data_IF_540047599386
#
_entry.id   IF_540047599386
#
_cell.length_a   1.000
_cell.length_b   1.000
_cell.length_c   1.000
_cell.angle_alpha   90.00
_cell.angle_beta   90.00
_cell.angle_gamma   90.00
#
_symmetry.space_group_name_H-M   'P 1'
#
loop_
_entity.id
_entity.type
_entity.pdbx_description
1 polymer ?
2 non-polymer ?
3 non-polymer ?
4 water ?
#
# COMPACT_ATOMS: atom_id res chain seq x y z
N UNK A 22 4.93 4.73 -25.76
CA UNK A 22 4.65 3.46 -25.02
C UNK A 22 3.50 2.67 -25.66
N UNK A 23 3.51 1.32 -25.53
CA UNK A 23 2.37 0.50 -25.95
C UNK A 23 1.17 0.62 -25.01
N UNK A 24 0.08 -0.08 -25.32
CA UNK A 24 -1.12 -0.13 -24.46
C UNK A 24 -0.74 -0.72 -23.10
N UNK A 25 -1.51 -0.41 -22.03
CA UNK A 25 -1.24 -0.94 -20.69
C UNK A 25 -1.05 -2.47 -20.63
N UNK A 26 -2.00 -3.23 -21.16
CA UNK A 26 -1.84 -4.70 -21.16
C UNK A 26 -0.63 -5.19 -21.95
N UNK A 27 -0.35 -4.54 -23.09
CA UNK A 27 0.84 -4.91 -23.86
C UNK A 27 2.11 -4.66 -23.03
N UNK A 28 2.14 -3.56 -22.30
CA UNK A 28 3.31 -3.21 -21.49
C UNK A 28 3.47 -4.16 -20.29
N UNK A 29 2.36 -4.54 -19.67
CA UNK A 29 2.38 -5.50 -18.55
C UNK A 29 3.02 -6.81 -19.04
N UNK A 30 2.58 -7.29 -20.20
CA UNK A 30 3.17 -8.50 -20.78
C UNK A 30 4.68 -8.38 -21.04
N UNK A 31 5.08 -7.28 -21.68
CA UNK A 31 6.51 -6.96 -21.90
C UNK A 31 7.31 -6.97 -20.61
N UNK A 32 6.74 -6.42 -19.53
CA UNK A 32 7.41 -6.42 -18.24
C UNK A 32 7.64 -7.84 -17.72
N UNK A 33 6.67 -8.74 -17.85
CA UNK A 33 6.90 -10.15 -17.44
C UNK A 33 7.99 -10.81 -18.27
N UNK A 34 8.00 -10.51 -19.56
CA UNK A 34 8.98 -11.10 -20.46
C UNK A 34 10.39 -10.63 -20.08
N UNK A 35 10.53 -9.35 -19.78
CA UNK A 35 11.82 -8.77 -19.46
C UNK A 35 12.31 -9.15 -18.06
N UNK A 36 11.38 -9.25 -17.11
CA UNK A 36 11.72 -9.56 -15.71
C UNK A 36 11.82 -11.07 -15.42
N UNK A 37 11.23 -11.88 -16.28
CA UNK A 37 11.04 -13.32 -16.02
C UNK A 37 10.24 -13.55 -14.74
N UNK A 38 9.35 -12.62 -14.42
CA UNK A 38 8.57 -12.73 -13.19
C UNK A 38 7.08 -12.53 -13.44
N UNK A 39 6.27 -12.75 -12.40
CA UNK A 39 4.83 -12.49 -12.48
C UNK A 39 4.52 -11.07 -12.07
N UNK A 40 3.69 -10.41 -12.88
CA UNK A 40 3.14 -9.08 -12.59
C UNK A 40 1.65 -9.25 -12.29
N UNK A 41 1.16 -8.55 -11.27
CA UNK A 41 -0.28 -8.55 -10.97
C UNK A 41 -0.72 -7.10 -10.94
N UNK A 42 -1.84 -6.79 -11.57
CA UNK A 42 -2.22 -5.38 -11.74
C UNK A 42 -3.75 -5.17 -11.76
N UNK A 43 -4.21 -4.15 -11.05
CA UNK A 43 -5.57 -3.65 -11.18
C UNK A 43 -5.53 -2.13 -11.40
N UNK A 44 -6.35 -1.64 -12.32
CA UNK A 44 -6.62 -0.20 -12.47
C UNK A 44 -8.12 -0.02 -12.26
N UNK A 45 -8.50 0.82 -11.30
CA UNK A 45 -9.88 0.90 -10.83
C UNK A 45 -10.30 2.36 -10.61
N UNK A 46 -11.51 2.74 -11.04
CA UNK A 46 -12.02 4.08 -10.72
C UNK A 46 -12.24 4.16 -9.20
N UNK A 47 -11.67 5.18 -8.57
CA UNK A 47 -11.77 5.31 -7.11
C UNK A 47 -13.21 5.58 -6.68
N UNK A 48 -13.88 6.47 -7.40
CA UNK A 48 -15.25 6.82 -6.99
C UNK A 48 -16.23 5.66 -7.12
N UNK A 49 -16.14 4.89 -8.20
CA UNK A 49 -17.17 3.88 -8.49
C UNK A 49 -16.77 2.43 -8.31
N UNK A 50 -15.47 2.16 -8.41
CA UNK A 50 -14.95 0.78 -8.41
C UNK A 50 -14.93 0.11 -9.78
N UNK A 51 -15.21 0.89 -10.83
CA UNK A 51 -15.13 0.33 -12.20
C UNK A 51 -13.72 -0.19 -12.43
N UNK A 52 -13.62 -1.47 -12.76
CA UNK A 52 -12.32 -2.07 -13.12
C UNK A 52 -12.01 -1.82 -14.60
N UNK A 53 -10.89 -1.14 -14.87
CA UNK A 53 -10.44 -0.85 -16.25
C UNK A 53 -9.45 -1.86 -16.82
N UNK A 54 -8.43 -2.20 -16.05
CA UNK A 54 -7.38 -3.14 -16.46
C UNK A 54 -7.25 -4.15 -15.34
N UNK A 55 -7.21 -5.44 -15.68
CA UNK A 55 -7.02 -6.50 -14.70
C UNK A 55 -6.15 -7.58 -15.31
N UNK A 56 -5.02 -7.84 -14.66
CA UNK A 56 -4.04 -8.82 -15.13
C UNK A 56 -3.55 -9.61 -13.91
N UNK A 57 -3.78 -10.94 -13.92
CA UNK A 57 -3.49 -11.80 -12.77
C UNK A 57 -4.10 -11.18 -11.50
N UNK A 58 -5.29 -10.59 -11.64
CA UNK A 58 -5.83 -9.79 -10.57
C UNK A 58 -6.33 -10.64 -9.40
N UNK A 59 -6.52 -11.93 -9.65
CA UNK A 59 -6.95 -12.86 -8.61
C UNK A 59 -5.82 -13.81 -8.16
N UNK A 60 -4.60 -13.54 -8.62
CA UNK A 60 -3.46 -14.32 -8.16
C UNK A 60 -2.86 -13.69 -6.91
N UNK A 61 -2.26 -14.53 -6.08
CA UNK A 61 -1.62 -14.08 -4.83
C UNK A 61 -0.21 -13.51 -5.02
N UNK A 62 0.03 -12.38 -4.35
CA UNK A 62 1.33 -11.70 -4.29
C UNK A 62 1.65 -11.28 -2.86
N UNK A 63 2.95 -11.28 -2.49
CA UNK A 63 3.32 -10.77 -1.15
C UNK A 63 3.00 -9.29 -1.06
N UNK A 64 2.33 -8.87 0.00
CA UNK A 64 1.99 -7.45 0.21
C UNK A 64 3.21 -6.60 0.52
N UNK A 65 4.19 -7.20 1.21
CA UNK A 65 5.34 -6.45 1.68
C UNK A 65 4.81 -5.24 2.49
N UNK A 66 5.46 -4.09 2.35
CA UNK A 66 5.11 -2.93 3.18
C UNK A 66 3.76 -2.29 2.81
N UNK A 67 3.16 -2.69 1.68
CA UNK A 67 1.84 -2.13 1.33
C UNK A 67 0.77 -2.42 2.39
N UNK A 68 0.95 -3.46 3.23
CA UNK A 68 0.00 -3.79 4.31
C UNK A 68 -0.16 -2.62 5.28
N UNK A 69 0.87 -1.76 5.35
CA UNK A 69 0.85 -0.65 6.31
C UNK A 69 -0.35 0.31 6.14
N UNK A 70 -0.85 0.48 4.91
CA UNK A 70 -2.02 1.32 4.68
C UNK A 70 -3.25 0.66 5.31
N UNK A 71 -3.42 -0.64 5.10
CA UNK A 71 -4.54 -1.38 5.68
C UNK A 71 -4.48 -1.38 7.23
N UNK A 72 -3.28 -1.57 7.76
CA UNK A 72 -3.03 -1.49 9.20
C UNK A 72 -3.55 -0.18 9.78
N UNK A 73 -3.18 0.94 9.16
CA UNK A 73 -3.61 2.24 9.67
C UNK A 73 -5.10 2.52 9.42
N UNK A 74 -5.68 1.90 8.40
CA UNK A 74 -7.14 1.88 8.26
C UNK A 74 -7.81 1.28 9.49
N UNK A 75 -7.27 0.16 9.99
CA UNK A 75 -7.75 -0.50 11.20
C UNK A 75 -7.58 0.36 12.46
N UNK A 76 -6.44 1.07 12.54
CA UNK A 76 -6.18 2.02 13.63
C UNK A 76 -7.22 3.14 13.62
N UNK A 77 -7.48 3.70 12.44
CA UNK A 77 -8.50 4.74 12.28
C UNK A 77 -9.90 4.22 12.66
N UNK A 78 -10.21 2.96 12.35
CA UNK A 78 -11.51 2.40 12.74
C UNK A 78 -11.65 2.37 14.28
N UNK A 79 -10.57 2.02 14.97
CA UNK A 79 -10.57 2.09 16.45
C UNK A 79 -10.75 3.54 16.96
N UNK A 80 -10.14 4.50 16.28
CA UNK A 80 -10.28 5.91 16.67
C UNK A 80 -11.76 6.32 16.54
N UNK A 81 -12.37 5.99 15.40
CA UNK A 81 -13.78 6.27 15.11
C UNK A 81 -14.72 5.64 16.15
N UNK A 82 -14.35 4.45 16.62
CA UNK A 82 -15.13 3.69 17.62
C UNK A 82 -14.99 4.24 19.03
N UNK A 83 -14.07 5.17 19.23
CA UNK A 83 -13.76 5.71 20.58
C UNK A 83 -12.79 4.87 21.39
N UNK A 84 -12.13 3.92 20.75
CA UNK A 84 -11.25 2.98 21.41
C UNK A 84 -9.77 3.31 21.29
N UNK A 85 -9.48 4.39 20.56
CA UNK A 85 -8.10 4.83 20.31
C UNK A 85 -8.11 6.34 20.10
N UNK A 86 -6.97 7.00 20.26
CA UNK A 86 -6.80 8.42 19.91
C UNK A 86 -5.52 8.57 19.10
N UNK A 87 -5.56 9.34 18.01
CA UNK A 87 -4.34 9.61 17.26
C UNK A 87 -3.35 10.43 18.09
N UNK A 88 -3.86 11.17 19.07
CA UNK A 88 -3.00 11.95 19.99
C UNK A 88 -2.22 11.10 20.98
N UNK A 89 -2.71 9.89 21.26
CA UNK A 89 -2.19 9.11 22.39
C UNK A 89 -0.70 8.79 22.22
N UNK A 90 0.10 9.12 23.22
CA UNK A 90 1.54 8.96 23.11
C UNK A 90 1.97 7.57 23.58
N UNK A 91 2.69 6.86 22.72
CA UNK A 91 3.25 5.55 23.04
C UNK A 91 4.75 5.67 23.30
N UNK A 92 5.16 5.25 24.50
CA UNK A 92 6.56 5.23 24.83
C UNK A 92 7.07 3.79 24.62
N UNK A 93 8.24 3.65 24.04
CA UNK A 93 8.75 2.33 23.75
C UNK A 93 10.23 2.33 24.10
N UNK A 94 10.82 1.15 24.14
CA UNK A 94 12.22 0.99 24.52
C UNK A 94 13.05 0.57 23.32
N UNK A 95 14.36 0.78 23.42
CA UNK A 95 15.24 0.38 22.32
C UNK A 95 15.11 -1.11 21.97
N UNK A 96 14.88 -1.97 22.97
CA UNK A 96 14.74 -3.40 22.75
C UNK A 96 13.46 -3.78 21.97
N UNK A 97 12.56 -2.81 21.82
CA UNK A 97 11.31 -3.01 21.09
C UNK A 97 11.51 -2.72 19.60
N UNK A 98 12.61 -2.04 19.25
CA UNK A 98 12.90 -1.72 17.83
C UNK A 98 13.25 -2.96 17.01
N UNK A 99 12.69 -3.02 15.81
CA UNK A 99 13.04 -4.03 14.81
C UNK A 99 13.80 -3.38 13.64
N UNK A 100 14.35 -4.20 12.73
CA UNK A 100 15.08 -3.71 11.57
C UNK A 100 14.31 -2.63 10.78
N UNK A 101 14.99 -1.52 10.52
CA UNK A 101 14.49 -0.38 9.77
C UNK A 101 13.50 0.45 10.55
N UNK A 102 14.05 1.38 11.31
CA UNK A 102 13.27 2.22 12.20
C UNK A 102 13.75 3.68 12.07
N UNK A 103 13.68 4.26 10.86
CA UNK A 103 14.31 5.55 10.63
C UNK A 103 13.71 6.71 11.41
N UNK A 104 12.42 6.63 11.73
CA UNK A 104 11.77 7.68 12.52
C UNK A 104 11.73 7.25 13.98
N UNK A 105 11.25 6.02 14.22
CA UNK A 105 11.08 5.56 15.60
C UNK A 105 12.39 5.52 16.42
N UNK A 106 13.51 5.22 15.79
CA UNK A 106 14.79 5.23 16.52
C UNK A 106 15.14 6.62 17.09
N UNK A 107 14.51 7.67 16.55
CA UNK A 107 14.82 9.04 16.98
C UNK A 107 14.00 9.48 18.21
N UNK A 108 13.09 8.64 18.68
CA UNK A 108 12.14 9.04 19.73
C UNK A 108 12.09 8.09 20.91
N UNK A 109 13.26 7.56 21.26
CA UNK A 109 13.38 6.73 22.45
C UNK A 109 13.15 7.51 23.74
N UNK A 110 13.48 8.79 23.72
CA UNK A 110 13.33 9.63 24.91
C UNK A 110 11.89 10.10 25.07
N UNK A 111 11.27 10.50 23.97
CA UNK A 111 10.01 11.26 24.03
C UNK A 111 8.77 10.54 23.49
N UNK A 112 8.95 9.36 22.89
CA UNK A 112 7.83 8.59 22.38
C UNK A 112 7.25 9.18 21.11
N UNK A 113 6.22 8.51 20.59
CA UNK A 113 5.50 8.98 19.41
C UNK A 113 4.01 8.78 19.62
N UNK A 114 3.21 9.68 19.04
CA UNK A 114 1.75 9.51 19.07
C UNK A 114 1.31 8.42 18.09
N UNK A 115 0.13 7.86 18.34
CA UNK A 115 -0.43 6.86 17.44
C UNK A 115 -0.49 7.42 15.99
N UNK A 116 -0.92 8.66 15.86
CA UNK A 116 -0.95 9.33 14.54
C UNK A 116 0.43 9.41 13.91
N UNK A 117 1.43 9.80 14.72
CA UNK A 117 2.82 9.87 14.24
C UNK A 117 3.32 8.49 13.83
N UNK A 118 2.90 7.46 14.57
CA UNK A 118 3.30 6.09 14.24
C UNK A 118 2.77 5.70 12.86
N UNK A 119 1.52 6.06 12.59
CA UNK A 119 0.93 5.77 11.28
C UNK A 119 1.63 6.54 10.18
N UNK A 120 1.93 7.82 10.41
CA UNK A 120 2.66 8.61 9.42
C UNK A 120 4.03 7.99 9.15
N UNK A 121 4.73 7.55 10.21
CA UNK A 121 6.03 6.91 10.01
C UNK A 121 5.91 5.56 9.26
N UNK A 122 4.92 4.77 9.63
CA UNK A 122 4.71 3.48 8.97
C UNK A 122 4.38 3.65 7.47
N UNK A 123 3.50 4.58 7.15
CA UNK A 123 3.07 4.74 5.75
C UNK A 123 4.11 5.51 4.94
N UNK A 124 4.58 6.65 5.45
CA UNK A 124 5.38 7.55 4.62
C UNK A 124 6.88 7.20 4.61
N UNK A 125 7.33 6.44 5.61
CA UNK A 125 8.76 6.05 5.70
C UNK A 125 8.96 4.55 5.75
N UNK A 126 7.86 3.79 5.80
CA UNK A 126 7.89 2.35 5.92
C UNK A 126 8.61 1.92 7.21
N UNK A 127 8.41 2.70 8.27
CA UNK A 127 9.08 2.43 9.55
C UNK A 127 8.52 1.13 10.17
N UNK A 128 9.39 0.13 10.33
CA UNK A 128 8.97 -1.17 10.78
C UNK A 128 8.62 -1.25 12.25
N UNK A 129 9.37 -0.53 13.07
CA UNK A 129 9.04 -0.48 14.50
C UNK A 129 7.71 0.20 14.70
N UNK A 130 7.47 1.29 13.96
CA UNK A 130 6.17 1.95 14.05
C UNK A 130 5.05 0.98 13.70
N UNK A 131 5.19 0.25 12.59
CA UNK A 131 4.18 -0.71 12.17
C UNK A 131 3.96 -1.80 13.24
N UNK A 132 5.04 -2.29 13.82
CA UNK A 132 4.93 -3.31 14.86
C UNK A 132 4.17 -2.83 16.09
N UNK A 133 4.46 -1.62 16.54
CA UNK A 133 3.73 -1.06 17.66
C UNK A 133 2.25 -0.94 17.35
N UNK A 134 1.95 -0.41 16.16
CA UNK A 134 0.56 -0.25 15.74
C UNK A 134 -0.17 -1.60 15.63
N UNK A 135 0.53 -2.61 15.10
CA UNK A 135 -0.05 -3.95 14.89
C UNK A 135 -0.52 -4.53 16.22
N UNK A 136 0.27 -4.34 17.27
CA UNK A 136 -0.12 -4.75 18.63
C UNK A 136 -1.46 -4.15 19.03
N UNK A 137 -1.65 -2.85 18.76
CA UNK A 137 -2.89 -2.14 19.13
C UNK A 137 -4.17 -2.66 18.45
N UNK A 138 -4.05 -3.27 17.28
CA UNK A 138 -5.22 -3.79 16.55
C UNK A 138 -5.40 -5.29 16.75
N UNK A 139 -4.62 -5.86 17.67
CA UNK A 139 -4.72 -7.28 18.03
C UNK A 139 -3.85 -8.21 17.21
N UNK A 140 -2.71 -7.68 16.76
CA UNK A 140 -1.75 -8.44 15.96
C UNK A 140 -2.30 -8.85 14.61
N UNK A 141 -1.61 -9.77 13.93
CA UNK A 141 -1.98 -10.25 12.59
C UNK A 141 -3.38 -10.86 12.56
N UNK A 142 -3.73 -11.59 13.61
CA UNK A 142 -5.06 -12.17 13.74
C UNK A 142 -6.12 -11.06 13.80
N UNK A 143 -5.83 -10.01 14.54
CA UNK A 143 -6.73 -8.87 14.72
C UNK A 143 -6.92 -8.08 13.42
N UNK A 144 -5.82 -7.91 12.68
CA UNK A 144 -5.89 -7.22 11.38
C UNK A 144 -6.63 -8.05 10.33
N UNK A 145 -6.40 -9.36 10.34
CA UNK A 145 -7.09 -10.27 9.43
C UNK A 145 -8.61 -10.29 9.71
N UNK A 146 -8.98 -10.28 10.99
CA UNK A 146 -10.40 -10.19 11.38
C UNK A 146 -11.03 -8.88 10.90
N UNK A 147 -10.28 -7.78 11.00
CA UNK A 147 -10.73 -6.49 10.46
C UNK A 147 -11.00 -6.58 8.96
N UNK A 148 -10.06 -7.19 8.23
CA UNK A 148 -10.24 -7.41 6.80
C UNK A 148 -11.50 -8.24 6.49
N UNK A 149 -11.68 -9.36 7.20
CA UNK A 149 -12.90 -10.17 7.04
C UNK A 149 -14.18 -9.34 7.28
N UNK A 150 -14.12 -8.44 8.25
CA UNK A 150 -15.28 -7.61 8.63
C UNK A 150 -15.69 -6.61 7.56
N UNK A 151 -14.75 -6.20 6.73
CA UNK A 151 -15.03 -5.25 5.67
C UNK A 151 -15.17 -5.95 4.32
N UNK A 152 -15.26 -7.27 4.36
CA UNK A 152 -15.56 -8.06 3.18
C UNK A 152 -14.38 -8.53 2.35
N UNK A 153 -13.17 -8.40 2.90
CA UNK A 153 -11.98 -8.94 2.25
C UNK A 153 -11.71 -10.31 2.83
N UNK A 154 -11.98 -11.34 2.03
CA UNK A 154 -11.82 -12.72 2.47
C UNK A 154 -10.55 -13.36 1.90
N UNK A 155 -9.68 -12.53 1.34
CA UNK A 155 -8.54 -13.03 0.57
C UNK A 155 -7.22 -12.60 1.22
N UNK A 156 -7.10 -11.32 1.53
CA UNK A 156 -5.88 -10.78 2.13
C UNK A 156 -5.65 -11.38 3.52
N UNK A 157 -4.39 -11.69 3.81
CA UNK A 157 -4.04 -12.25 5.11
C UNK A 157 -2.68 -11.77 5.61
N UNK A 158 -2.64 -11.43 6.89
CA UNK A 158 -1.40 -11.04 7.55
C UNK A 158 -1.16 -12.10 8.62
N UNK A 159 0.04 -12.68 8.62
CA UNK A 159 0.34 -13.75 9.55
C UNK A 159 1.52 -13.45 10.48
N UNK A 160 2.38 -12.51 10.08
CA UNK A 160 3.59 -12.13 10.84
C UNK A 160 3.49 -10.75 11.48
N UNK A 168 10.80 -15.25 0.81
CA UNK A 168 9.38 -15.39 0.52
C UNK A 168 9.15 -16.31 -0.69
N UNK A 169 9.10 -17.61 -0.41
CA UNK A 169 9.06 -18.64 -1.46
C UNK A 169 7.64 -18.92 -1.99
N UNK A 170 7.53 -19.34 -3.28
CA UNK A 170 6.22 -19.61 -3.86
C UNK A 170 5.50 -20.72 -3.10
N UNK A 171 4.16 -20.62 -3.02
CA UNK A 171 3.36 -21.55 -2.25
C UNK A 171 3.10 -21.07 -0.83
N UNK A 172 3.86 -20.07 -0.41
CA UNK A 172 3.66 -19.44 0.90
C UNK A 172 2.61 -18.35 0.76
N UNK A 173 1.43 -18.61 1.33
CA UNK A 173 0.31 -17.66 1.29
C UNK A 173 0.35 -16.60 2.40
N UNK A 174 1.30 -16.71 3.32
CA UNK A 174 1.43 -15.75 4.42
C UNK A 174 1.75 -14.33 3.91
N UNK A 175 1.09 -13.34 4.52
CA UNK A 175 1.29 -11.93 4.20
C UNK A 175 1.06 -11.65 2.71
N UNK A 176 -0.02 -12.21 2.17
CA UNK A 176 -0.31 -12.02 0.75
C UNK A 176 -1.67 -11.39 0.54
N UNK A 177 -1.84 -10.83 -0.65
CA UNK A 177 -3.12 -10.32 -1.11
C UNK A 177 -3.25 -10.64 -2.60
N UNK A 178 -4.34 -10.20 -3.21
CA UNK A 178 -4.44 -10.19 -4.68
C UNK A 178 -4.64 -8.75 -5.13
N UNK A 179 -4.25 -8.43 -6.38
CA UNK A 179 -4.49 -7.06 -6.83
C UNK A 179 -5.96 -6.65 -6.70
N UNK A 180 -6.89 -7.54 -7.05
CA UNK A 180 -8.32 -7.20 -6.96
C UNK A 180 -8.74 -6.95 -5.52
N UNK A 181 -8.29 -7.80 -4.60
CA UNK A 181 -8.67 -7.65 -3.19
C UNK A 181 -8.08 -6.40 -2.58
N UNK A 182 -6.81 -6.13 -2.86
CA UNK A 182 -6.18 -4.93 -2.29
C UNK A 182 -6.84 -3.66 -2.82
N UNK A 183 -7.14 -3.62 -4.12
CA UNK A 183 -7.81 -2.46 -4.69
C UNK A 183 -9.18 -2.23 -4.07
N UNK A 184 -9.95 -3.30 -3.91
CA UNK A 184 -11.29 -3.20 -3.33
C UNK A 184 -11.21 -2.75 -1.85
N UNK A 185 -10.26 -3.33 -1.12
CA UNK A 185 -10.04 -2.95 0.26
C UNK A 185 -9.63 -1.46 0.41
N UNK A 186 -8.68 -1.01 -0.42
CA UNK A 186 -8.28 0.38 -0.36
C UNK A 186 -9.47 1.30 -0.66
N UNK A 187 -10.26 0.95 -1.70
CA UNK A 187 -11.46 1.72 -2.01
C UNK A 187 -12.40 1.79 -0.84
N UNK A 188 -12.62 0.67 -0.17
CA UNK A 188 -13.55 0.64 0.97
C UNK A 188 -13.07 1.56 2.09
N UNK A 189 -11.77 1.53 2.37
CA UNK A 189 -11.23 2.40 3.43
C UNK A 189 -11.29 3.89 3.08
N UNK A 190 -11.08 4.23 1.81
CA UNK A 190 -11.00 5.61 1.39
C UNK A 190 -12.34 6.26 1.09
N UNK A 191 -13.34 5.46 0.70
CA UNK A 191 -14.58 6.03 0.15
C UNK A 191 -15.89 5.51 0.72
N UNK A 192 -15.88 4.36 1.37
CA UNK A 192 -17.13 3.76 1.85
C UNK A 192 -17.46 4.42 3.20
N UNK A 193 -18.56 4.08 3.85
CA UNK A 193 -18.72 4.75 5.14
C UNK A 193 -18.17 3.95 6.33
N UNK A 194 -17.22 3.07 6.04
CA UNK A 194 -16.59 2.23 7.07
C UNK A 194 -15.81 3.13 8.02
N UNK A 195 -15.08 4.10 7.46
CA UNK A 195 -14.35 5.10 8.24
C UNK A 195 -15.11 6.41 8.21
N UNK A 196 -14.92 7.21 9.26
CA UNK A 196 -15.47 8.55 9.33
C UNK A 196 -14.87 9.44 8.23
N UNK A 197 -15.55 10.54 7.93
CA UNK A 197 -15.04 11.50 6.96
C UNK A 197 -13.63 11.92 7.32
N UNK A 198 -13.40 12.25 8.59
CA UNK A 198 -12.09 12.75 8.99
C UNK A 198 -11.04 11.65 8.82
N UNK A 199 -11.39 10.43 9.20
CA UNK A 199 -10.46 9.31 9.08
C UNK A 199 -10.13 8.97 7.62
N UNK A 200 -11.13 8.99 6.74
CA UNK A 200 -10.84 8.84 5.29
C UNK A 200 -9.84 9.87 4.80
N UNK A 201 -10.05 11.10 5.23
CA UNK A 201 -9.23 12.22 4.82
C UNK A 201 -7.79 12.06 5.32
N UNK A 202 -7.66 11.56 6.55
CA UNK A 202 -6.36 11.30 7.14
C UNK A 202 -5.60 10.19 6.41
N UNK A 203 -6.29 9.09 6.10
CA UNK A 203 -5.63 7.97 5.44
C UNK A 203 -5.11 8.41 4.07
N UNK A 204 -5.93 9.18 3.35
CA UNK A 204 -5.53 9.69 2.03
C UNK A 204 -4.30 10.62 2.20
N UNK A 205 -4.35 11.50 3.19
CA UNK A 205 -3.25 12.42 3.38
C UNK A 205 -1.90 11.72 3.71
N UNK A 206 -1.95 10.64 4.49
CA UNK A 206 -0.74 9.86 4.77
C UNK A 206 -0.13 9.33 3.46
N UNK A 207 -0.99 8.84 2.57
CA UNK A 207 -0.51 8.36 1.26
C UNK A 207 0.03 9.48 0.37
N UNK A 208 -0.60 10.65 0.41
CA UNK A 208 -0.10 11.82 -0.33
C UNK A 208 1.31 12.18 0.17
N UNK A 209 1.51 11.99 1.47
CA UNK A 209 2.75 12.37 2.11
C UNK A 209 3.89 11.35 2.02
N UNK A 210 3.72 10.25 1.26
CA UNK A 210 4.80 9.24 1.16
C UNK A 210 6.14 9.86 0.82
N UNK A 211 7.16 9.47 1.57
CA UNK A 211 8.52 9.96 1.36
C UNK A 211 9.42 8.96 0.65
N UNK A 212 9.03 7.69 0.62
CA UNK A 212 9.83 6.65 -0.02
C UNK A 212 9.92 6.89 -1.53
N UNK A 213 8.77 7.09 -2.16
CA UNK A 213 8.71 7.17 -3.61
C UNK A 213 7.93 8.36 -4.15
N UNK A 214 7.06 8.98 -3.32
CA UNK A 214 6.19 10.06 -3.78
C UNK A 214 6.94 11.16 -4.51
N UNK A 215 7.94 11.76 -3.84
CA UNK A 215 8.66 12.86 -4.50
C UNK A 215 9.35 12.40 -5.77
N UNK A 216 9.94 11.20 -5.77
CA UNK A 216 10.58 10.65 -6.97
C UNK A 216 9.56 10.52 -8.11
N UNK A 217 8.39 9.95 -7.80
CA UNK A 217 7.35 9.78 -8.82
C UNK A 217 6.90 11.12 -9.39
N UNK A 218 6.73 12.11 -8.52
CA UNK A 218 6.31 13.43 -9.00
C UNK A 218 7.31 13.97 -9.98
N UNK A 219 8.60 13.77 -9.67
CA UNK A 219 9.69 14.27 -10.53
C UNK A 219 9.65 13.73 -11.96
N UNK A 220 9.03 12.57 -12.17
CA UNK A 220 8.92 11.97 -13.51
C UNK A 220 7.49 11.98 -14.07
N UNK A 221 6.53 12.47 -13.30
CA UNK A 221 5.17 12.57 -13.81
C UNK A 221 4.97 13.84 -14.62
N UNK A 222 4.18 13.76 -15.70
CA UNK A 222 3.88 15.01 -16.40
C UNK A 222 3.13 15.96 -15.48
N UNK A 223 3.20 17.26 -15.77
CA UNK A 223 2.39 18.24 -15.05
C UNK A 223 0.91 17.85 -15.05
N UNK A 224 0.26 18.08 -13.92
CA UNK A 224 -1.18 17.87 -13.81
C UNK A 224 -1.58 16.53 -13.22
N UNK A 225 -0.62 15.63 -13.02
CA UNK A 225 -0.94 14.29 -12.53
C UNK A 225 -0.76 14.20 -11.01
N UNK A 226 -1.85 13.84 -10.35
CA UNK A 226 -1.93 13.53 -8.92
C UNK A 226 -1.24 12.20 -8.62
N UNK A 227 -0.47 12.14 -7.53
CA UNK A 227 0.00 10.86 -6.99
C UNK A 227 -0.12 10.79 -5.47
N UNK A 228 -0.57 9.64 -4.98
CA UNK A 228 -0.48 9.24 -3.57
C UNK A 228 -0.16 7.76 -3.60
N UNK A 229 0.65 7.28 -2.66
CA UNK A 229 1.12 5.90 -2.80
C UNK A 229 1.65 5.28 -1.52
N UNK A 230 1.73 3.94 -1.54
CA UNK A 230 2.54 3.18 -0.60
C UNK A 230 3.25 2.08 -1.38
N UNK A 231 4.58 2.04 -1.19
CA UNK A 231 5.44 1.08 -1.87
C UNK A 231 5.69 -0.16 -1.03
N UNK A 232 6.22 -1.20 -1.67
CA UNK A 232 6.68 -2.38 -0.93
C UNK A 232 7.80 -3.06 -1.67
N UNK A 233 8.67 -3.75 -0.91
CA UNK A 233 9.73 -4.56 -1.54
C UNK A 233 9.97 -5.80 -0.72
N UNK A 234 10.45 -6.86 -1.36
CA UNK A 234 10.67 -8.12 -0.67
C UNK A 234 11.66 -9.04 -1.36
N UNK A 235 11.66 -10.27 -0.89
CA UNK A 235 12.62 -11.26 -1.38
C UNK A 235 12.16 -11.81 -2.72
N UNK A 236 13.09 -12.49 -3.42
CA UNK A 236 12.83 -13.09 -4.74
C UNK A 236 12.25 -12.09 -5.75
N UNK A 237 12.72 -10.85 -5.67
CA UNK A 237 12.32 -9.80 -6.59
C UNK A 237 11.01 -9.11 -6.26
N UNK A 238 10.38 -9.48 -5.13
CA UNK A 238 9.07 -8.89 -4.83
C UNK A 238 9.14 -7.35 -4.81
N UNK A 239 8.16 -6.69 -5.40
CA UNK A 239 8.16 -5.22 -5.45
C UNK A 239 6.73 -4.82 -5.73
N UNK A 240 6.28 -3.70 -5.17
CA UNK A 240 4.88 -3.36 -5.38
C UNK A 240 4.55 -1.92 -5.05
N UNK A 241 3.38 -1.48 -5.48
CA UNK A 241 2.91 -0.14 -5.18
C UNK A 241 1.39 -0.15 -5.18
N UNK A 242 0.82 0.51 -4.18
CA UNK A 242 -0.63 0.78 -4.17
C UNK A 242 -0.74 2.29 -4.28
N UNK A 243 -1.42 2.77 -5.32
CA UNK A 243 -1.38 4.19 -5.62
C UNK A 243 -2.73 4.77 -6.03
N UNK A 244 -2.86 6.08 -5.85
CA UNK A 244 -3.97 6.85 -6.44
C UNK A 244 -3.34 7.76 -7.50
N UNK A 245 -3.97 7.81 -8.67
CA UNK A 245 -3.35 8.48 -9.82
C UNK A 245 -4.42 9.11 -10.68
N UNK A 246 -4.13 10.27 -11.23
CA UNK A 246 -5.04 10.80 -12.25
C UNK A 246 -4.61 12.16 -12.77
N UNK A 247 -5.12 12.51 -13.96
CA UNK A 247 -4.87 13.83 -14.52
C UNK A 247 -5.76 14.89 -13.87
N UNK A 248 -5.54 16.16 -14.23
CA UNK A 248 -6.31 17.28 -13.69
C UNK A 248 -6.25 17.32 -12.16
N UNK A 249 -5.11 16.87 -11.63
CA UNK A 249 -4.80 16.91 -10.22
C UNK A 249 -5.85 16.26 -9.33
N UNK A 250 -6.41 15.17 -9.85
CA UNK A 250 -7.43 14.40 -9.17
C UNK A 250 -7.02 12.93 -8.92
N UNK A 251 -7.36 12.41 -7.75
CA UNK A 251 -7.17 11.01 -7.45
C UNK A 251 -8.24 10.18 -8.17
N UNK A 252 -8.11 10.08 -9.48
CA UNK A 252 -9.16 9.47 -10.26
C UNK A 252 -9.19 7.96 -10.13
N UNK A 253 -8.03 7.32 -10.08
CA UNK A 253 -7.99 5.85 -10.12
C UNK A 253 -7.08 5.27 -9.06
N UNK A 254 -7.46 4.10 -8.57
CA UNK A 254 -6.57 3.26 -7.80
C UNK A 254 -5.77 2.42 -8.79
N UNK A 255 -4.44 2.39 -8.63
CA UNK A 255 -3.59 1.49 -9.40
C UNK A 255 -2.80 0.62 -8.41
N UNK A 256 -2.95 -0.71 -8.50
CA UNK A 256 -2.20 -1.66 -7.68
C UNK A 256 -1.33 -2.49 -8.61
N UNK A 257 -0.02 -2.50 -8.37
CA UNK A 257 0.90 -3.31 -9.17
C UNK A 257 1.81 -4.09 -8.22
N UNK A 258 1.82 -5.41 -8.37
CA UNK A 258 2.72 -6.28 -7.61
C UNK A 258 3.60 -7.07 -8.58
N UNK A 259 4.86 -7.25 -8.22
CA UNK A 259 5.78 -8.15 -8.95
C UNK A 259 6.20 -9.26 -8.01
N UNK A 260 6.38 -10.48 -8.53
CA UNK A 260 7.01 -11.54 -7.72
C UNK A 260 7.86 -12.48 -8.58
N UNK A 261 8.81 -13.16 -7.92
CA UNK A 261 9.61 -14.23 -8.56
C UNK A 261 10.35 -13.78 -9.81
N UNK A 262 11.06 -12.66 -9.67
CA UNK A 262 12.00 -12.19 -10.69
C UNK A 262 13.37 -12.01 -10.06
N UNK A 263 14.45 -12.36 -10.79
CA UNK A 263 15.82 -12.20 -10.27
C UNK A 263 16.38 -10.81 -10.54
N UNK A 264 15.54 -9.91 -11.04
CA UNK A 264 16.00 -8.60 -11.51
C UNK A 264 16.47 -7.64 -10.42
N UNK A 265 17.41 -6.76 -10.79
CA UNK A 265 17.85 -5.67 -9.91
C UNK A 265 16.67 -4.82 -9.47
N UNK A 266 16.78 -4.19 -8.30
CA UNK A 266 15.77 -3.23 -7.86
C UNK A 266 15.53 -2.12 -8.90
N UNK A 267 16.60 -1.57 -9.45
CA UNK A 267 16.48 -0.53 -10.49
C UNK A 267 15.61 -1.02 -11.66
N UNK A 268 15.81 -2.26 -12.10
CA UNK A 268 15.03 -2.79 -13.21
C UNK A 268 13.57 -3.04 -12.86
N UNK A 269 13.32 -3.51 -11.64
CA UNK A 269 11.95 -3.64 -11.16
C UNK A 269 11.25 -2.29 -11.10
N UNK A 270 11.93 -1.27 -10.58
CA UNK A 270 11.38 0.09 -10.55
C UNK A 270 11.05 0.57 -11.96
N UNK A 271 11.99 0.38 -12.89
CA UNK A 271 11.80 0.85 -14.26
C UNK A 271 10.62 0.17 -14.94
N UNK A 272 10.41 -1.12 -14.69
CA UNK A 272 9.29 -1.82 -15.29
C UNK A 272 7.94 -1.34 -14.76
N UNK A 273 7.87 -1.08 -13.45
CA UNK A 273 6.66 -0.54 -12.88
C UNK A 273 6.37 0.86 -13.46
N UNK A 274 7.43 1.67 -13.57
CA UNK A 274 7.35 3.01 -14.18
C UNK A 274 6.86 2.91 -15.61
N UNK A 275 7.34 1.91 -16.35
CA UNK A 275 6.89 1.69 -17.73
C UNK A 275 5.41 1.37 -17.84
N UNK A 276 4.88 0.57 -16.91
CA UNK A 276 3.46 0.32 -16.87
C UNK A 276 2.73 1.64 -16.58
N UNK A 277 3.29 2.44 -15.67
CA UNK A 277 2.79 3.77 -15.36
C UNK A 277 2.70 4.64 -16.61
N UNK A 278 3.77 4.64 -17.39
CA UNK A 278 3.81 5.43 -18.63
C UNK A 278 2.71 4.98 -19.61
N UNK A 279 2.50 3.66 -19.73
CA UNK A 279 1.46 3.16 -20.62
C UNK A 279 0.07 3.61 -20.18
N UNK A 280 -0.18 3.60 -18.87
CA UNK A 280 -1.44 4.13 -18.35
C UNK A 280 -1.65 5.59 -18.69
N UNK A 281 -0.59 6.39 -18.52
CA UNK A 281 -0.62 7.86 -18.66
C UNK A 281 -0.88 8.24 -20.14
N UNK A 282 -0.19 7.56 -21.05
CA UNK A 282 -0.34 7.82 -22.47
C UNK A 282 -1.67 7.36 -23.02
N UNK A 283 -2.28 6.36 -22.37
CA UNK A 283 -3.53 5.76 -22.82
C UNK A 283 -4.58 5.72 -21.73
N UNK A 284 -4.88 6.89 -21.20
CA UNK A 284 -5.71 7.05 -20.01
C UNK A 284 -7.20 6.89 -20.29
N UNK A 285 -7.63 7.36 -21.45
CA UNK A 285 -9.07 7.38 -21.71
C UNK A 285 -9.60 6.05 -22.25
N UNK A 286 -9.96 5.16 -21.33
CA UNK A 286 -10.52 3.84 -21.64
C UNK A 286 -11.80 3.59 -20.86
X LIG B 1 5.29 12.05 -21.62
X LIG B 1 5.68 13.50 -21.81
X LIG B 1 4.57 14.40 -21.29
X LIG B 1 3.17 14.06 -21.83
X LIG B 1 2.85 12.57 -22.00
X LIG B 1 2.12 12.45 -23.34
X LIG B 1 6.85 13.77 -21.04
X LIG B 1 4.92 15.76 -21.61
X LIG B 1 4.00 11.74 -22.20
X LIG B 1 0.74 12.15 -23.15
X LIG B 1 5.27 11.80 -20.21
X LIG B 1 2.17 14.71 -21.01
X LIG B 1 6.67 8.97 -17.52
X LIG B 1 7.74 9.89 -18.06
X LIG B 1 7.07 11.09 -18.73
X LIG B 1 6.06 10.67 -19.80
X LIG B 1 5.12 9.60 -19.26
X LIG B 1 4.23 8.94 -20.32
X LIG B 1 7.30 7.82 -16.91
X LIG B 1 8.63 10.32 -17.02
X LIG B 1 8.10 11.91 -19.32
X LIG B 1 5.87 8.54 -18.63
X LIG B 1 5.10 8.43 -21.36
X LIG B 1 6.37 7.07 -16.13
X LIG B 1 6.63 7.41 -14.68
X LIG B 1 5.50 6.85 -13.82
X LIG B 1 5.97 6.86 -12.36
X LIG B 1 5.38 5.71 -11.55
X LIG B 1 3.90 5.56 -11.81
X LIG B 1 3.23 4.69 -10.75
X LIG B 1 2.99 3.31 -11.35
X LIG B 1 2.10 2.41 -10.50
X LIG B 1 0.99 3.15 -9.75
X LIG B 1 0.70 4.53 -10.34
X LIG B 1 1.94 5.41 -10.34
X LIG C 1 11.17 5.69 -11.34
X LIG C 1 10.41 5.45 -10.03
X LIG C 1 9.32 4.39 -10.19
X LIG C 1 8.65 3.97 -8.88
X LIG C 1 9.69 3.64 -7.81
X LIG C 1 9.08 3.05 -6.54
X LIG C 1 8.26 1.80 -6.84
X LIG C 1 7.20 2.10 -7.90
X LIG C 1 7.77 2.75 -9.15
X LIG D 1 8.30 0.42 1.62
X LIG D 1 9.33 0.24 0.95
X LIG D 1 9.39 0.35 -0.30
X LIG D 1 10.59 -0.10 1.68
X LIG D 1 11.40 1.19 1.76
X LIG D 1 12.41 1.17 2.90
X LIG D 1 13.42 0.08 2.63
X LIG D 1 14.23 0.17 1.71
X LIG D 1 13.42 -1.09 3.46
X LIG D 1 14.24 -2.23 3.15
X LIG D 1 13.99 -3.36 4.13
X LIG D 1 14.84 -4.71 3.60
X LIG D 1 14.28 -5.16 2.35
X LIG D 1 16.21 -4.34 3.37
X LIG D 1 14.51 -2.90 5.50
X LIG D 1 12.48 -3.61 4.24
X LIG D 1 12.10 -4.76 5.15
X LIG D 1 12.11 -5.92 4.71
X LIG D 1 11.78 -4.51 6.32
X LIG D 1 11.87 -3.83 2.92
X LIG D 1 10.61 -3.53 2.63
X LIG D 1 9.65 -3.18 3.49
X LIG D 1 8.33 -2.88 2.96
X LIG D 1 8.07 -3.18 1.80
#
# INVERSE_FOLDING_TARGET
MRYIRLCIISLLATLPLAVHASPQPLEQIKLSESQLSGRVGMIEMDLASGRTLTAWRADERFPMMSTFKVVLCGAVLARVDAGDEQLERKIHYRQQDLVDYSPVSEKHLADGMTVGELCAAAITMSDNSAANLLLATVGGPAGLTAFLRQIGDNVTRLDHWETELNEALPGDARDTTTPASMAATLRKLLTSQRLSARSQRQLLQWMVDDRVAGPLIRSVLPAGWFIADKTGAGERGARGIVALLGPNNKAERIVVIYLRDTPASMAERNQQIAGIGAALIEHWQR
MA4 C1 C2 C3 C4 C5 C6 O2 O3 O5 O6 O1 O4 C10 C20 C30 C40 C50 C60 O10 O20 O30 O50 O60 C11 C21 C31 C41 C51 C61 C12 C22 C32 C42 C52 C62
MA4 C41 C51 C61 C12 C22 C32 C42 C52 C62
SA2 O23 C20 O22 C19 C18 C17 C16 O24 O15 C14 C2 S1 O13 O12 C21 C3 C9 O10 O11 N4 C5 C6 C7 O8
#
